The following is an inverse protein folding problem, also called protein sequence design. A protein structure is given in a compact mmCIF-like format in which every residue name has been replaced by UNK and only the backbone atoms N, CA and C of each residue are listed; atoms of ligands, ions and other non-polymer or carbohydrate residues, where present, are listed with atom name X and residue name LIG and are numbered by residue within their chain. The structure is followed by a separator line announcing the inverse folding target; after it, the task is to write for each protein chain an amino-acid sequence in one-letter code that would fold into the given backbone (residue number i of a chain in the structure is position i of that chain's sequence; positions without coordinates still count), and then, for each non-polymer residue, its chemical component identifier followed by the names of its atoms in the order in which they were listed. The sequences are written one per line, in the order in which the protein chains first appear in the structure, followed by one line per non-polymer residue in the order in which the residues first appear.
data_IF_567854687363
#
_entry.id   IF_567854687363
#
_cell.length_a   1.000
_cell.length_b   1.000
_cell.length_c   1.000
_cell.angle_alpha   90.00
_cell.angle_beta   90.00
_cell.angle_gamma   90.00
#
_symmetry.space_group_name_H-M   'P 1'
#
loop_
_entity.id
_entity.type
_entity.pdbx_description
1 polymer ?
#
# COMPACT_ATOMS: atom_id res chain seq x y z
N UNK A 1 -33.41 4.05 -4.38
CA UNK A 1 -33.75 5.09 -3.67
C UNK A 1 -32.40 5.88 -3.16
N UNK A 2 -32.03 7.13 -3.12
CA UNK A 2 -31.28 8.01 -3.18
C UNK A 2 -30.59 7.79 -2.12
N UNK A 3 -29.57 7.76 -1.17
CA UNK A 3 -28.93 7.46 0.04
C UNK A 3 -28.70 9.28 0.14
N UNK A 4 -29.09 9.40 1.59
CA UNK A 4 -29.34 10.96 2.48
C UNK A 4 -27.89 10.51 2.84
N UNK A 5 -26.88 11.30 2.66
CA UNK A 5 -25.29 11.85 3.67
C UNK A 5 -25.58 13.07 4.36
N UNK A 6 -25.56 12.84 5.61
CA UNK A 6 -25.75 13.63 6.73
C UNK A 6 -24.69 13.70 7.57
N UNK A 7 -23.99 15.03 7.10
CA UNK A 7 -22.53 15.74 7.50
C UNK A 7 -22.95 16.13 9.19
N UNK A 8 -22.00 15.25 10.30
CA UNK A 8 -22.45 16.22 11.36
C UNK A 8 -20.70 16.06 11.84
N UNK A 9 -20.81 17.01 12.90
CA UNK A 9 -18.95 17.46 13.46
C UNK A 9 -19.42 16.30 14.97
N UNK A 10 -18.06 15.97 15.26
CA UNK A 10 -17.74 15.16 16.48
C UNK A 10 -16.66 14.92 16.69
N UNK A 11 -16.14 15.64 17.83
CA UNK A 11 -15.05 15.04 18.67
C UNK A 11 -14.42 13.45 18.85
N UNK A 12 -13.15 13.54 18.16
CA UNK A 12 -13.15 11.76 18.33
C UNK A 12 -11.66 11.94 19.08
N UNK A 13 -11.22 10.55 19.44
CA UNK A 13 -9.90 10.18 20.20
C UNK A 13 -9.17 9.11 18.89
N UNK A 14 -8.05 9.64 18.29
CA UNK A 14 -7.58 8.65 17.47
C UNK A 14 -6.10 8.18 18.66
N UNK A 15 -5.83 6.70 18.51
CA UNK A 15 -4.99 5.95 18.85
C UNK A 15 -4.00 4.89 17.89
N UNK A 16 -2.71 5.15 17.57
CA UNK A 16 -2.11 4.60 16.47
C UNK A 16 -0.65 4.48 16.40
N UNK A 17 0.01 3.47 16.00
CA UNK A 17 1.28 3.58 16.08
C UNK A 17 1.85 2.87 14.72
N UNK A 18 2.86 3.54 13.91
CA UNK A 18 3.83 3.43 12.80
C UNK A 18 5.16 2.97 12.80
N UNK A 19 5.44 1.85 12.40
CA UNK A 19 7.03 2.19 12.18
C UNK A 19 7.67 1.33 11.21
N UNK A 20 8.73 1.33 10.77
CA UNK A 20 9.61 0.90 10.06
C UNK A 20 11.01 0.47 10.25
N UNK A 21 11.79 -0.60 10.22
CA UNK A 21 12.90 -1.44 10.14
C UNK A 21 13.46 -1.32 9.03
N UNK A 22 14.73 -1.14 8.76
CA UNK A 22 15.15 -1.04 7.35
C UNK A 22 16.80 -1.89 7.28
N UNK A 23 17.02 -3.02 7.58
CA UNK A 23 18.71 -3.40 7.55
C UNK A 23 19.10 -4.18 6.20
N UNK A 24 20.21 -3.62 6.30
CA UNK A 24 21.37 -4.50 5.30
C UNK A 24 21.60 -5.34 5.56
N UNK A 25 21.45 -6.49 4.75
CA UNK A 25 22.03 -7.73 4.93
C UNK A 25 23.22 -8.35 4.17
N UNK A 26 23.09 -7.75 2.87
CA UNK A 26 24.63 -7.27 2.16
C UNK A 26 25.13 -6.23 1.90
N UNK A 27 25.99 -6.06 0.89
CA UNK A 27 26.41 -5.28 0.24
C UNK A 27 25.43 -4.63 -0.70
N UNK A 28 24.28 -5.48 -1.66
CA UNK A 28 23.47 -5.73 -2.39
C UNK A 28 22.25 -6.00 -2.33
N UNK A 29 22.23 -6.37 -0.78
CA UNK A 29 20.18 -6.77 -0.35
C UNK A 29 20.35 -6.40 0.96
N UNK A 30 19.38 -5.75 1.00
CA UNK A 30 18.68 -5.21 1.79
C UNK A 30 17.18 -5.77 2.59
N UNK A 31 16.48 -5.32 3.38
CA UNK A 31 14.81 -5.84 3.96
C UNK A 31 14.86 -4.89 5.12
N UNK A 32 13.60 -4.63 4.61
CA UNK A 32 12.06 -3.36 5.04
C UNK A 32 11.36 -4.16 5.50
N UNK A 33 11.11 -3.93 6.83
CA UNK A 33 9.61 -4.34 7.21
C UNK A 33 9.21 -3.23 8.05
N UNK A 34 7.77 -3.27 8.10
CA UNK A 34 6.78 -2.09 8.16
C UNK A 34 5.68 -2.80 8.56
N UNK A 35 5.01 -1.46 9.57
CA UNK A 35 3.22 -1.70 9.79
C UNK A 35 2.64 -0.61 10.32
N UNK A 36 1.58 -0.23 10.17
CA UNK A 36 0.79 0.51 10.45
C UNK A 36 -0.51 0.31 11.42
N UNK A 37 -0.92 0.64 12.45
CA UNK A 37 -2.55 0.58 13.04
C UNK A 37 -2.78 1.62 13.80
N UNK A 38 -4.53 2.25 13.51
CA UNK A 38 -4.81 2.93 14.06
C UNK A 38 -6.29 2.58 14.35
N UNK A 39 -6.39 3.56 15.55
CA UNK A 39 -8.05 3.50 15.98
C UNK A 39 -8.44 4.42 16.20
N UNK A 40 -10.19 4.71 16.13
CA UNK A 40 -10.68 5.77 16.33
C UNK A 40 -11.97 6.02 16.55
N UNK A 41 -12.29 6.26 17.86
CA UNK A 41 -13.52 6.43 18.63
C UNK A 41 -14.27 7.96 18.78
N UNK A 42 -15.78 7.99 18.72
CA UNK A 42 -16.34 9.35 19.29
C UNK A 42 -15.99 9.43 20.48
N UNK A 43 -16.00 11.22 20.96
CA UNK A 43 -15.96 10.67 22.44
C UNK A 43 -17.32 10.77 23.15
N UNK A 44 -18.43 10.61 22.15
CA UNK A 44 -19.45 10.30 23.02
C UNK A 44 -20.09 9.03 23.03
N UNK A 45 -18.90 7.82 22.29
CA UNK A 45 -19.87 6.57 22.59
C UNK A 45 -19.48 6.15 21.02
N UNK A 46 -19.08 5.19 20.39
CA UNK A 46 -19.43 4.65 19.45
C UNK A 46 -17.60 4.44 18.31
N UNK A 47 -17.43 3.73 16.94
CA UNK A 47 -16.97 4.04 16.26
C UNK A 47 -16.47 4.97 15.23
N UNK A 48 -15.42 5.36 14.70
CA UNK A 48 -15.22 6.46 14.08
C UNK A 48 -15.35 5.71 12.58
N UNK A 49 -15.94 5.74 11.64
CA UNK A 49 -16.31 4.96 10.01
C UNK A 49 -14.60 5.68 9.29
N UNK A 50 -14.77 4.63 8.77
CA UNK A 50 -13.68 4.54 7.53
C UNK A 50 -12.22 4.50 8.20
N UNK A 51 -11.97 3.79 9.13
CA UNK A 51 -10.90 3.67 9.96
C UNK A 51 -9.57 2.25 8.98
N UNK A 52 -8.63 2.76 8.66
CA UNK A 52 -7.78 2.01 7.77
C UNK A 52 -7.49 0.57 8.73
N UNK A 53 -7.70 -0.11 7.86
CA UNK A 53 -7.30 -1.90 9.08
C UNK A 53 -5.69 -1.72 8.66
N UNK A 54 -5.43 -2.89 9.99
CA UNK A 54 -4.27 -2.96 10.22
C UNK A 54 -3.10 -3.32 8.89
N UNK A 55 -2.16 -3.12 9.07
CA UNK A 55 -1.07 -3.27 7.61
C UNK A 55 0.20 -3.50 8.00
N UNK A 56 0.86 -4.68 7.61
CA UNK A 56 2.15 -4.94 7.56
C UNK A 56 2.75 -6.16 6.61
N UNK A 57 4.47 -5.69 6.11
CA UNK A 57 4.81 -6.00 4.81
C UNK A 57 6.05 -5.90 5.49
N UNK A 58 6.28 -6.90 4.69
CA UNK A 58 8.03 -7.04 3.86
C UNK A 58 8.47 -6.69 2.90
N UNK A 59 9.49 -5.96 2.35
CA UNK A 59 10.53 -5.57 1.36
C UNK A 59 11.72 -6.00 1.00
N UNK A 60 12.15 -6.64 0.09
CA UNK A 60 13.62 -6.77 -0.36
C UNK A 60 14.08 -6.11 -1.37
N UNK A 61 14.77 -5.53 -1.08
CA UNK A 61 15.87 -4.99 -2.24
C UNK A 61 17.10 -5.18 -2.91
N UNK A 62 17.36 -5.61 -4.13
CA UNK A 62 18.60 -6.09 -4.34
C UNK A 62 19.03 -4.80 -5.54
N UNK A 63 20.66 -5.24 -5.08
CA UNK A 63 21.28 -4.38 -6.62
C UNK A 63 22.49 -5.59 -6.93
N UNK A 64 22.58 -5.30 -8.24
CA UNK A 64 23.70 -6.02 -9.11
C UNK A 64 23.50 -5.47 -10.44
N UNK A 65 24.99 -4.77 -10.06
CA UNK A 65 25.68 -4.31 -10.89
C UNK A 65 24.88 -2.36 -11.59
N UNK A 66 24.31 -2.74 -12.92
CA UNK A 66 23.19 -2.00 -13.20
C UNK A 66 21.87 -2.43 -13.05
N UNK A 67 21.80 -3.22 -12.60
CA UNK A 67 20.07 -3.86 -11.95
C UNK A 67 19.29 -3.53 -10.96
N UNK A 68 18.69 -2.84 -10.62
CA UNK A 68 17.66 -2.84 -8.71
C UNK A 68 16.34 -3.87 -9.17
N UNK A 69 16.50 -4.25 -8.17
CA UNK A 69 15.42 -5.23 -7.79
C UNK A 69 14.37 -4.53 -6.79
N UNK A 70 13.20 -4.67 -6.38
CA UNK A 70 12.30 -4.98 -5.27
C UNK A 70 11.53 -5.82 -5.76
N UNK A 71 11.11 -6.65 -4.17
CA UNK A 71 9.74 -7.43 -3.95
C UNK A 71 9.05 -7.38 -2.95
N UNK A 72 8.18 -6.84 -2.96
CA UNK A 72 7.37 -5.91 -1.43
C UNK A 72 6.19 -7.20 -1.59
N UNK A 73 5.62 -7.75 -0.08
CA UNK A 73 4.86 -8.28 0.11
C UNK A 73 4.03 -7.46 1.18
N UNK A 74 2.82 -7.15 1.21
CA UNK A 74 1.74 -6.18 2.21
C UNK A 74 0.87 -7.42 2.62
N UNK A 75 0.78 -7.20 3.82
CA UNK A 75 -0.66 -7.83 4.44
C UNK A 75 -1.30 -6.59 5.36
N UNK A 76 -2.75 -6.58 4.82
CA UNK A 76 -3.43 -5.81 5.48
C UNK A 76 -4.80 -7.00 6.13
N UNK A 77 -5.43 -6.70 7.38
CA UNK A 77 -5.88 -6.99 8.09
C UNK A 77 -7.07 -7.14 7.92
N UNK A 78 -8.40 -7.99 8.23
CA UNK A 78 -9.76 -7.72 7.65
C UNK A 78 -9.95 -6.77 9.02
N UNK A 79 -10.65 -5.64 8.63
CA UNK A 79 -11.82 -4.72 9.13
C UNK A 79 -12.87 -5.33 9.81
N UNK A 80 -13.08 -5.33 11.04
CA UNK A 80 -14.48 -5.69 11.75
C UNK A 80 -14.62 -4.78 12.74
N UNK A 81 -13.84 -3.55 12.87
CA UNK A 81 -14.08 -2.78 13.68
C UNK A 81 -15.10 -1.69 12.94
N UNK A 82 -16.13 -1.27 12.71
CA UNK A 82 -17.34 -0.39 11.62
C UNK A 82 -18.13 0.56 12.72
N UNK A 83 -18.53 1.24 12.12
CA UNK A 83 -19.40 2.13 12.82
C UNK A 83 -20.60 1.93 11.93
N UNK A 84 -21.86 2.76 12.83
CA UNK A 84 -23.39 2.38 12.23
C UNK A 84 -23.07 2.59 10.43
N UNK A 85 -24.00 1.32 9.92
CA UNK A 85 -23.98 1.35 8.59
C UNK A 85 -22.99 1.26 7.26
N UNK A 86 -21.88 1.17 8.41
CA UNK A 86 -20.68 0.50 7.40
C UNK A 86 -20.87 -0.19 7.65
N UNK A 87 -20.27 -1.68 6.70
CA UNK A 87 -19.69 -2.83 6.65
C UNK A 87 -18.62 -3.08 6.76
N UNK A 88 -18.16 -4.64 7.64
CA UNK A 88 -16.57 -4.96 7.29
C UNK A 88 -16.12 -5.26 6.12
N UNK A 89 -14.54 -5.07 6.28
CA UNK A 89 -13.81 -5.32 4.96
C UNK A 89 -12.69 -6.43 4.93
N UNK A 90 -12.88 -7.57 3.90
CA UNK A 90 -11.89 -9.00 4.55
C UNK A 90 -11.02 -8.02 4.22
N UNK A 91 -9.77 -9.02 4.67
CA UNK A 91 -7.97 -8.52 4.55
C UNK A 91 -7.42 -9.40 3.51
N UNK A 92 -6.50 -9.10 2.90
CA UNK A 92 -6.08 -9.42 1.71
C UNK A 92 -4.49 -9.30 1.76
N UNK A 93 -3.87 -10.18 1.10
CA UNK A 93 -2.28 -9.89 0.40
C UNK A 93 -2.16 -9.51 -0.71
N UNK A 94 -0.99 -8.71 -0.47
CA UNK A 94 -0.96 -8.43 -1.97
C UNK A 94 1.21 -8.90 -1.94
N UNK A 95 1.45 -8.79 -3.46
CA UNK A 95 2.53 -9.14 -4.21
C UNK A 95 2.89 -7.95 -4.91
N UNK A 96 4.40 -7.47 -4.92
CA UNK A 96 4.90 -6.30 -6.13
C UNK A 96 5.90 -6.41 -6.35
N UNK A 97 6.30 -6.02 -7.26
CA UNK A 97 7.62 -6.73 -8.00
C UNK A 97 8.22 -5.28 -8.78
N UNK A 98 9.33 -4.82 -8.20
CA UNK A 98 9.81 -3.58 -9.27
C UNK A 98 11.13 -3.66 -9.99
N UNK A 99 11.72 -3.68 -11.25
CA UNK A 99 12.77 -4.37 -12.01
C UNK A 99 13.24 -2.97 -12.47
N UNK A 100 14.69 -2.51 -12.75
CA UNK A 100 14.69 -1.58 -13.48
C UNK A 100 16.29 -1.64 -13.89
N UNK A 101 16.83 -1.18 -14.63
CA UNK A 101 18.07 -1.18 -15.47
C UNK A 101 18.53 0.20 -16.01
N UNK A 102 19.77 0.34 -15.37
CA UNK A 102 20.60 1.88 -15.50
C UNK A 102 21.14 2.00 -16.58
N UNK A 103 21.88 2.59 -17.49
CA UNK A 103 22.64 2.60 -18.44
C UNK A 103 22.51 4.36 -18.77
N UNK A 104 23.78 4.37 -19.62
CA UNK A 104 24.34 5.67 -19.93
C UNK A 104 24.47 5.69 -21.53
N UNK A 105 24.30 6.55 -22.89
CA UNK A 105 24.28 7.15 -23.50
C UNK A 105 25.77 7.43 -23.81
N UNK A 106 26.39 7.57 -25.22
CA UNK A 106 27.44 7.46 -25.40
C UNK A 106 27.85 9.22 -25.02
N UNK A 107 26.83 10.02 -24.86
CA UNK A 107 26.93 11.62 -24.54
C UNK A 107 27.19 11.37 -22.93
N UNK A 108 27.33 10.81 -22.51
CA UNK A 108 27.13 10.44 -21.05
C UNK A 108 25.77 10.69 -20.52
N UNK A 109 24.58 10.82 -21.00
CA UNK A 109 23.14 10.80 -20.78
C UNK A 109 22.69 9.32 -19.98
N UNK A 110 22.38 9.56 -18.95
CA UNK A 110 21.99 8.76 -17.82
C UNK A 110 20.12 8.42 -18.70
N UNK A 111 20.12 6.94 -18.34
CA UNK A 111 18.80 6.56 -18.82
C UNK A 111 18.44 5.16 -18.07
N UNK A 112 17.28 4.85 -17.89
CA UNK A 112 16.67 4.10 -17.16
C UNK A 112 15.25 3.10 -18.02
N UNK A 113 15.60 1.70 -18.21
CA UNK A 113 14.05 0.85 -18.17
C UNK A 113 13.76 0.53 -16.95
N UNK A 114 12.54 0.66 -16.94
CA UNK A 114 12.26 -0.11 -15.94
C UNK A 114 10.63 -0.85 -15.93
N UNK A 115 10.40 -2.18 -15.53
CA UNK A 115 9.40 -2.79 -14.95
C UNK A 115 9.05 -2.84 -13.67
N UNK A 116 7.48 -2.21 -13.69
CA UNK A 116 6.86 -2.45 -12.15
C UNK A 116 5.78 -3.47 -12.22
N UNK A 117 5.32 -4.28 -11.70
CA UNK A 117 4.13 -5.46 -11.44
C UNK A 117 3.42 -4.84 -10.05
N UNK A 118 2.36 -4.48 -9.88
CA UNK A 118 1.17 -4.36 -8.78
C UNK A 118 0.35 -5.60 -8.75
N UNK A 119 0.09 -5.95 -7.13
CA UNK A 119 -1.30 -7.14 -7.11
C UNK A 119 -0.62 -8.47 -8.18
N UNK A 120 1.09 -8.96 -8.38
CA UNK A 120 0.88 -9.50 -9.08
C UNK A 120 0.24 -10.87 -8.82
N UNK A 121 -0.54 -11.80 -7.92
CA UNK A 121 -1.29 -12.48 -7.50
C UNK A 121 -2.91 -12.18 -8.03
N UNK A 122 -3.56 -11.20 -8.84
CA UNK A 122 -4.40 -10.96 -8.98
C UNK A 122 -5.38 -10.80 -8.33
N UNK A 123 -4.77 -10.48 -6.71
CA UNK A 123 -6.06 -10.35 -5.50
C UNK A 123 -7.28 -9.38 -5.63
N UNK A 124 -8.64 -9.80 -5.16
CA UNK A 124 -9.53 -9.05 -5.08
C UNK A 124 -9.61 -8.69 -4.10
N UNK A 125 -9.25 -7.00 -3.89
CA UNK A 125 -8.94 -6.30 -2.65
C UNK A 125 -9.97 -5.00 -2.35
N UNK A 126 -10.22 -4.57 -1.30
CA UNK A 126 -11.21 -3.63 -1.30
C UNK A 126 -10.13 -2.42 0.16
N UNK A 127 -10.47 -1.18 -0.69
CA UNK A 127 -9.86 -0.35 0.41
C UNK A 127 -11.01 0.56 1.68
N UNK A 128 -11.05 -0.04 2.97
CA UNK A 128 -12.10 -0.34 4.23
C UNK A 128 -12.36 1.33 3.59
N UNK A 129 -11.34 2.23 3.81
CA UNK A 129 -11.41 3.97 3.85
C UNK A 129 -12.53 4.32 2.62
N UNK A 130 -12.95 3.64 1.36
CA UNK A 130 -13.50 4.22 0.40
C UNK A 130 -14.62 4.17 0.98
N UNK A 131 -15.63 5.32 0.03
CA UNK A 131 -16.98 5.41 0.46
C UNK A 131 -17.85 4.31 -0.60
N UNK A 132 -17.10 3.95 -1.93
CA UNK A 132 -17.80 2.98 -3.01
C UNK A 132 -16.76 1.60 -3.05
N UNK A 133 -16.18 1.04 -1.83
CA UNK A 133 -14.91 -0.03 -1.77
C UNK A 133 -15.83 -1.42 -2.86
N UNK A 134 -17.16 -1.36 -2.59
CA UNK A 134 -18.04 -2.45 -3.16
C UNK A 134 -17.80 -2.02 -4.49
N UNK A 135 -18.36 -1.04 -5.05
CA UNK A 135 -18.17 -0.97 -6.15
C UNK A 135 -16.97 -0.69 -7.33
N UNK A 136 -16.08 0.03 -5.90
CA UNK A 136 -14.44 0.29 -7.02
C UNK A 136 -13.83 -0.58 -5.75
N UNK A 137 -13.19 -1.68 -6.39
CA UNK A 137 -12.19 -2.89 -5.79
C UNK A 137 -10.71 -1.63 -5.84
N UNK A 138 -9.86 -2.46 -5.02
CA UNK A 138 -8.49 -1.87 -5.69
C UNK A 138 -8.10 -2.00 -6.83
N UNK A 139 -7.36 -1.80 -7.41
CA UNK A 139 -6.64 -2.39 -9.04
C UNK A 139 -6.48 -3.69 -8.84
N UNK A 140 -6.64 -4.28 -9.78
CA UNK A 140 -6.05 -6.14 -10.09
C UNK A 140 -5.16 -5.89 -10.53
N UNK A 141 -4.17 -7.24 -10.85
CA UNK A 141 -2.68 -7.33 -11.58
C UNK A 141 -2.31 -5.95 -12.21
N UNK A 142 -1.89 -5.54 -12.27
CA UNK A 142 -1.47 -4.30 -13.08
C UNK A 142 0.01 -4.05 -13.64
N UNK A 143 0.78 -4.19 -15.01
CA UNK A 143 2.02 -4.31 -14.84
C UNK A 143 2.19 -2.97 -16.33
N UNK A 144 3.74 -2.37 -15.74
CA UNK A 144 3.96 -1.24 -16.26
C UNK A 144 5.35 -1.38 -16.67
N UNK A 145 5.41 -0.81 -17.91
CA UNK A 145 6.77 -0.92 -18.56
C UNK A 145 7.09 0.71 -18.36
N UNK A 146 8.28 0.82 -18.51
CA UNK A 146 8.68 2.37 -18.89
C UNK A 146 10.40 2.82 -18.63
N UNK A 147 10.70 4.11 -19.46
CA UNK A 147 11.47 4.19 -19.74
C UNK A 147 11.93 5.91 -19.00
N UNK A 148 12.66 6.39 -18.71
CA UNK A 148 13.58 7.58 -18.35
C UNK A 148 14.73 8.16 -18.87
N UNK A 149 14.71 9.10 -19.26
CA UNK A 149 15.91 9.42 -19.70
C UNK A 149 16.00 11.06 -19.21
N UNK A 150 17.21 11.16 -18.36
CA UNK A 150 17.76 12.64 -17.97
C UNK A 150 18.21 13.32 -19.07
N UNK A 151 18.16 14.70 -19.18
CA UNK A 151 18.66 15.57 -20.18
C UNK A 151 18.83 16.72 -19.69
#
# INVERSE_FOLDING_TARGET
GLQLLQYSQADATFTGIEGQVRQRLTRNLGITLFGDTVRAKLNGGGLLPRIPATRAGVRLDANWQAWEGQVEWVQVARQNRVADFETATPGYGMLNLGVSYNGQFSSGTPWQVYLKANNLTDRLAYAHTSFIKTAAPLMGRNITLGVKVAF
#
